data_IF_162273979538
#
_entry.id   IF_162273979538
#
_cell.length_a   1.000
_cell.length_b   1.000
_cell.length_c   1.000
_cell.angle_alpha   90.00
_cell.angle_beta   90.00
_cell.angle_gamma   90.00
#
_symmetry.space_group_name_H-M   'P 1'
#
loop_
_entity.id
_entity.type
_entity.pdbx_description
1 polymer ?
#
# COMPACT_ATOMS: atom_id res chain seq x y z
N UNK A 1 -19.26 12.70 -1.19
CA UNK A 1 -17.76 11.85 -1.25
C UNK A 1 -17.09 12.42 -2.73
N UNK A 2 -16.64 13.48 -3.14
CA UNK A 2 -15.95 13.64 -3.83
C UNK A 2 -14.24 13.85 -3.77
N UNK A 3 -14.39 12.23 -3.46
CA UNK A 3 -12.73 12.05 -3.87
C UNK A 3 -12.37 12.18 -5.17
N UNK A 4 -11.52 12.88 -5.24
CA UNK A 4 -10.78 13.06 -6.64
C UNK A 4 -10.32 12.04 -6.96
N UNK A 5 -11.18 11.52 -8.50
CA UNK A 5 -11.44 10.25 -9.56
C UNK A 5 -9.63 9.91 -9.90
N UNK A 6 -9.10 9.03 -9.34
CA UNK A 6 -7.77 9.25 -9.48
C UNK A 6 -8.10 7.82 -10.08
N UNK A 7 -8.16 7.58 -11.40
CA UNK A 7 -8.27 6.24 -12.33
C UNK A 7 -7.03 5.38 -11.79
N UNK A 8 -6.51 4.04 -11.55
CA UNK A 8 -5.70 3.60 -11.08
C UNK A 8 -5.43 2.93 -12.56
N UNK A 9 -4.70 3.22 -13.80
CA UNK A 9 -4.61 2.62 -15.19
C UNK A 9 -4.28 1.04 -14.66
N UNK A 10 -4.85 -0.06 -15.55
CA UNK A 10 -4.69 -1.47 -15.78
C UNK A 10 -2.42 -0.95 -15.80
N UNK A 11 -1.50 -2.09 -16.09
CA UNK A 11 -0.55 -2.14 -16.42
C UNK A 11 -0.20 -1.57 -17.93
N UNK A 12 -1.16 -1.34 -18.61
CA UNK A 12 -1.50 -1.57 -20.34
C UNK A 12 -1.60 -0.28 -20.56
N UNK A 13 -2.26 0.57 -19.80
CA UNK A 13 -2.76 1.79 -19.94
C UNK A 13 -4.15 1.98 -19.92
N UNK A 14 -5.13 1.18 -19.44
CA UNK A 14 -6.34 1.30 -19.93
C UNK A 14 -7.24 1.13 -18.84
N UNK A 15 -8.74 1.46 -18.45
CA UNK A 15 -9.56 1.80 -17.78
C UNK A 15 -10.31 -0.01 -17.30
N UNK A 16 -9.68 -0.72 -17.24
CA UNK A 16 -10.43 -1.87 -16.42
C UNK A 16 -10.35 -1.86 -14.90
N UNK A 17 -9.59 -0.58 -13.91
CA UNK A 17 -10.49 -0.27 -12.92
C UNK A 17 -11.81 0.71 -12.49
N UNK A 18 -13.19 0.17 -11.54
CA UNK A 18 -14.03 0.72 -11.04
C UNK A 18 -13.31 1.86 -10.34
N UNK A 19 -14.40 3.22 -10.85
CA UNK A 19 -13.95 4.32 -10.29
C UNK A 19 -13.96 4.27 -8.26
N UNK A 20 -13.21 5.25 -7.51
CA UNK A 20 -12.27 5.18 -6.27
C UNK A 20 -11.61 3.93 -5.79
N UNK A 21 -11.29 2.90 -6.64
CA UNK A 21 -10.41 1.93 -6.65
C UNK A 21 -9.21 2.53 -5.69
N UNK A 22 -8.35 2.55 -4.92
CA UNK A 22 -7.21 3.02 -4.37
C UNK A 22 -5.91 1.99 -4.03
N UNK A 23 -5.74 1.28 -5.24
CA UNK A 23 -5.03 0.33 -5.24
C UNK A 23 -4.79 -0.12 -6.72
N UNK A 24 -3.72 -1.32 -6.47
CA UNK A 24 -4.19 -2.85 -7.52
C UNK A 24 -4.53 -3.84 -7.05
N UNK A 25 -5.43 -4.71 -7.36
CA UNK A 25 -5.55 -6.20 -6.92
C UNK A 25 -4.99 -7.11 -7.84
N UNK A 26 -4.61 -8.37 -6.97
CA UNK A 26 -4.23 -9.32 -7.58
C UNK A 26 -4.82 -10.47 -7.62
N UNK A 27 -4.96 -10.92 -8.72
CA UNK A 27 -6.12 -12.39 -8.55
C UNK A 27 -4.81 -13.43 -8.03
N UNK A 28 -5.47 -13.91 -6.63
CA UNK A 28 -4.41 -14.95 -6.25
C UNK A 28 -4.94 -16.26 -4.57
N UNK A 29 -5.21 -17.46 -5.12
CA UNK A 29 -5.75 -18.16 -4.12
C UNK A 29 -5.28 -17.70 -3.08
N UNK A 30 -6.41 -17.99 -2.06
CA UNK A 30 -6.13 -18.04 -0.56
C UNK A 30 -4.78 -19.16 -0.04
N UNK A 31 -4.25 -18.68 1.08
CA UNK A 31 -3.00 -18.91 1.34
C UNK A 31 -1.86 -19.02 0.82
N UNK A 32 -1.52 -17.97 -0.45
CA UNK A 32 -0.62 -17.71 -1.36
C UNK A 32 0.36 -16.53 -0.26
N UNK A 33 1.63 -17.18 -0.23
CA UNK A 33 2.57 -16.44 0.46
C UNK A 33 3.49 -14.66 -0.58
N UNK A 34 2.69 -14.07 0.55
CA UNK A 34 2.77 -12.72 0.39
C UNK A 34 4.33 -12.43 0.27
N UNK A 35 5.35 -11.23 -0.44
CA UNK A 35 6.37 -10.59 -0.07
C UNK A 35 6.57 -9.33 -0.11
N UNK A 36 7.46 -8.93 0.67
CA UNK A 36 7.72 -7.09 0.34
C UNK A 36 8.09 -6.68 -0.92
N UNK A 37 7.70 -5.88 -1.45
CA UNK A 37 8.02 -5.25 -3.35
C UNK A 37 9.48 -4.60 -2.88
N UNK A 38 9.93 -3.41 -1.70
CA UNK A 38 10.95 -3.75 -1.92
C UNK A 38 11.61 -3.61 -0.59
N UNK A 39 12.85 -3.69 0.41
CA UNK A 39 13.39 -3.66 1.13
C UNK A 39 12.70 -2.36 2.60
N UNK A 40 12.38 -2.60 3.16
CA UNK A 40 11.56 -1.70 4.17
C UNK A 40 11.28 -1.87 6.05
N UNK A 41 10.99 -1.23 6.60
CA UNK A 41 10.29 -0.96 8.31
C UNK A 41 8.95 -1.49 8.06
N UNK A 42 8.25 -2.45 8.75
CA UNK A 42 6.99 -2.13 9.17
C UNK A 42 6.37 -1.47 9.82
N UNK A 43 5.80 -0.96 9.88
CA UNK A 43 4.97 0.39 10.51
C UNK A 43 3.46 -0.01 11.28
N UNK A 44 3.01 -0.63 10.72
CA UNK A 44 1.79 -1.15 11.32
C UNK A 44 1.03 -2.59 10.57
N UNK A 45 0.51 -3.33 11.39
CA UNK A 45 -0.16 -4.96 11.16
C UNK A 45 -2.01 -4.50 11.65
N UNK A 46 -2.00 -4.39 10.97
CA UNK A 46 -3.68 -3.59 11.10
C UNK A 46 -4.40 -4.29 11.19
N UNK A 47 -5.36 -5.06 12.35
CA UNK A 47 -5.94 -6.51 12.35
C UNK A 47 -7.61 -5.82 12.85
N UNK A 48 -8.04 -4.54 12.35
CA UNK A 48 -9.44 -4.45 12.60
C UNK A 48 -10.25 -4.84 11.57
N UNK A 49 -11.38 -5.07 11.89
CA UNK A 49 -12.61 -5.66 11.09
C UNK A 49 -12.83 -4.85 9.79
N UNK A 50 -12.19 -4.29 9.18
CA UNK A 50 -12.89 -2.87 8.19
C UNK A 50 -12.54 -3.37 6.66
N UNK A 51 -12.84 -2.26 6.07
CA UNK A 51 -12.43 -2.74 4.42
C UNK A 51 -10.86 -2.89 4.48
N UNK A 52 -10.25 -3.97 3.34
CA UNK A 52 -9.47 -4.42 3.58
C UNK A 52 -8.98 -5.59 4.63
N UNK A 53 -9.00 -5.46 5.94
CA UNK A 53 -9.47 -6.70 7.05
C UNK A 53 -7.50 -6.54 7.79
N UNK A 54 -7.33 -7.66 7.56
CA UNK A 54 -5.96 -7.41 8.08
C UNK A 54 -5.01 -7.50 6.67
N UNK A 55 -4.54 -6.24 7.23
CA UNK A 55 -2.85 -5.28 6.50
C UNK A 55 -1.52 -5.35 6.95
N UNK A 56 -0.85 -5.73 6.27
CA UNK A 56 0.31 -4.94 6.61
C UNK A 56 1.30 -3.88 6.03
N UNK A 57 1.78 -2.80 6.69
CA UNK A 57 2.08 -1.86 6.34
C UNK A 57 3.42 -1.54 6.23
N UNK A 58 4.09 -1.15 5.35
CA UNK A 58 5.98 -0.96 5.27
C UNK A 58 6.16 0.06 4.51
N UNK A 59 7.19 1.12 5.28
CA UNK A 59 7.69 1.91 4.51
C UNK A 59 9.05 1.86 3.77
N UNK A 60 9.37 1.77 2.84
CA UNK A 60 10.56 1.65 1.91
C UNK A 60 11.07 2.91 1.80
N UNK A 61 11.47 3.87 2.45
CA UNK A 61 11.80 4.81 2.59
C UNK A 61 11.45 6.04 1.64
N UNK A 62 12.17 7.24 1.47
CA UNK A 62 11.87 8.40 1.03
C UNK A 62 10.03 8.95 0.63
N UNK A 63 9.24 8.75 1.46
CA UNK A 63 8.25 8.50 1.64
C UNK A 63 7.26 8.00 1.00
N UNK A 64 7.91 6.85 0.16
CA UNK A 64 7.22 5.53 -0.24
C UNK A 64 6.78 4.44 0.58
N UNK A 65 5.59 4.09 0.78
CA UNK A 65 4.71 3.11 1.44
C UNK A 65 4.14 2.44 0.24
N UNK A 66 3.75 1.13 0.95
CA UNK A 66 2.94 0.01 0.75
C UNK A 66 2.00 -0.75 1.47
N UNK A 67 0.95 -1.38 1.27
CA UNK A 67 0.19 -2.09 2.10
C UNK A 67 -0.24 -3.06 1.42
N UNK A 68 -0.22 -4.37 2.23
CA UNK A 68 -0.72 -6.14 1.60
C UNK A 68 -1.55 -6.03 2.46
N UNK A 69 -3.31 -6.02 1.77
CA UNK A 69 -4.11 -5.95 2.46
C UNK A 69 -5.05 -7.77 2.17
N UNK A 70 -6.46 -7.88 2.61
CA UNK A 70 -7.09 -9.04 2.71
C UNK A 70 -6.10 -10.29 3.18
N UNK A 71 -5.31 -10.16 4.05
CA UNK A 71 -4.30 -11.02 4.25
C UNK A 71 -5.47 -12.35 5.12
N UNK A 72 -4.82 -13.29 4.68
CA UNK A 72 -5.45 -14.22 5.76
C UNK A 72 -4.60 -14.46 7.30
N UNK A 73 -3.35 -13.82 7.26
CA UNK A 73 -2.18 -14.21 8.28
C UNK A 73 -1.14 -13.04 8.46
N UNK A 74 -0.24 -12.13 8.88
CA UNK A 74 0.96 -11.64 8.83
C UNK A 74 1.59 -12.23 9.34
N UNK A 75 3.28 -12.70 8.92
CA UNK A 75 4.21 -13.19 9.16
C UNK A 75 5.73 -12.16 9.53
N UNK A 76 5.02 -10.95 9.92
CA UNK A 76 5.75 -9.84 10.70
C UNK A 76 5.36 -9.10 11.87
N UNK A 77 6.18 -8.07 12.59
CA UNK A 77 5.50 -7.76 13.52
C UNK A 77 6.13 -5.82 13.34
N UNK A 78 5.45 -5.07 13.82
CA UNK A 78 5.62 -3.67 13.76
C UNK A 78 6.98 -3.13 14.74
N UNK A 79 7.95 -2.95 13.63
CA UNK A 79 8.72 -2.02 13.87
C UNK A 79 10.11 -3.15 13.41
N UNK A 80 9.75 -4.22 12.64
CA UNK A 80 10.62 -5.26 12.02
C UNK A 80 11.19 -4.51 10.46
N UNK A 81 12.26 -4.65 10.26
CA UNK A 81 12.83 -4.72 9.14
C UNK A 81 13.14 -5.70 8.38
N UNK A 82 12.20 -5.51 7.00
CA UNK A 82 12.11 -6.54 5.82
C UNK A 82 13.19 -5.87 4.72
N UNK A 83 13.79 -7.54 3.98
CA UNK A 83 14.51 -7.68 2.84
C UNK A 83 13.44 -7.68 1.35
N UNK A 84 14.23 -7.14 0.66
CA UNK A 84 13.14 -7.72 -0.75
C UNK A 84 13.07 -9.01 -1.03
N UNK A 85 11.70 -9.22 -1.23
CA UNK A 85 11.39 -10.63 -1.27
C UNK A 85 11.22 -11.35 -0.01
N UNK A 86 11.33 -10.46 0.90
CA UNK A 86 11.11 -11.52 2.62
C UNK A 86 9.02 -11.32 2.37
N UNK A 87 9.11 -12.73 3.26
CA UNK A 87 7.64 -13.04 3.49
C UNK A 87 7.41 -12.48 4.17
N UNK A 88 6.27 -11.40 4.04
CA UNK A 88 5.15 -10.73 5.30
C UNK A 88 3.82 -10.57 5.63
N UNK A 89 3.36 -11.51 4.77
CA UNK A 89 1.85 -12.37 4.73
C UNK A 89 1.71 -13.47 3.98
N UNK A 90 0.46 -13.69 4.22
CA UNK A 90 -0.26 -15.00 3.71
C UNK A 90 -1.69 -14.43 2.96
N UNK A 91 -2.17 -14.64 1.73
CA UNK A 91 -3.21 -14.02 1.00
C UNK A 91 -4.01 -14.67 1.85
N UNK A 92 -5.62 -14.02 1.79
CA UNK A 92 -6.94 -14.22 2.41
C UNK A 92 -8.23 -13.68 1.84
N UNK A 93 -9.13 -13.38 2.60
CA UNK A 93 -10.17 -12.64 2.68
C UNK A 93 -10.60 -12.08 3.77
N UNK A 94 -9.68 -11.27 4.17
CA UNK A 94 -10.07 -11.09 5.57
C UNK A 94 -11.29 -9.54 5.68
N UNK A 95 -11.31 -9.06 5.08
CA UNK A 95 -11.82 -7.50 4.56
C UNK A 95 -13.50 -7.93 5.10
N UNK A 96 -14.05 -6.78 5.07
CA UNK A 96 -15.73 -6.29 5.56
C UNK A 96 -16.26 -6.84 3.90
N UNK A 97 -15.68 -6.75 2.50
CA UNK A 97 -16.17 -6.65 1.69
C UNK A 97 -16.71 -8.75 1.07
N UNK A 98 -15.51 -9.14 1.62
CA UNK A 98 -15.25 -10.67 1.62
C UNK A 98 -17.44 -10.96 2.23
N UNK A 99 -17.18 -10.39 3.09
CA UNK A 99 -18.40 -10.98 4.35
C UNK A 99 -20.12 -10.03 3.60
N UNK A 100 -19.68 -8.95 3.06
CA UNK A 100 -20.92 -8.01 2.72
C UNK A 100 -21.27 -8.84 1.37
N UNK A 101 -20.47 -8.83 0.28
CA UNK A 101 -20.29 -9.31 -1.23
C UNK A 101 -20.30 -10.73 -1.48
N UNK A 102 -20.58 -11.62 -0.37
CA UNK A 102 -19.99 -13.21 -0.58
C UNK A 102 -21.34 -13.78 -1.60
N UNK A 103 -20.82 -14.33 -2.76
CA UNK A 103 -19.68 -15.09 -3.36
C UNK A 103 -19.15 -14.48 -4.61
N UNK A 104 -19.83 -13.27 -4.96
CA UNK A 104 -19.68 -12.38 -5.73
C UNK A 104 -17.60 -11.56 -5.80
N UNK A 105 -17.26 -11.58 -4.54
CA UNK A 105 -15.65 -10.99 -4.63
C UNK A 105 -14.69 -12.16 -4.11
N UNK A 106 -14.31 -12.32 -5.19
CA UNK A 106 -13.25 -13.35 -5.33
C UNK A 106 -11.64 -13.04 -4.57
N UNK A 107 -11.28 -13.91 -3.87
CA UNK A 107 -10.33 -13.73 -2.91
C UNK A 107 -9.20 -12.56 -4.05
N UNK A 108 -8.29 -12.27 -3.47
CA UNK A 108 -7.13 -11.33 -4.07
C UNK A 108 -6.16 -10.69 -2.66
N UNK A 109 -4.93 -10.47 -3.52
CA UNK A 109 -4.52 -9.31 -2.77
C UNK A 109 -4.96 -8.08 -3.54
N UNK A 110 -5.10 -7.09 -2.14
CA UNK A 110 -5.19 -5.63 -2.89
C UNK A 110 -3.61 -4.92 -2.12
N UNK A 111 -2.64 -4.14 -3.12
CA UNK A 111 -1.70 -3.87 -2.86
C UNK A 111 -2.21 -1.79 -3.26
N UNK A 112 -2.14 -1.27 -2.33
CA UNK A 112 -1.67 0.05 -2.48
C UNK A 112 -0.51 0.40 -2.20
N UNK A 113 -0.25 1.45 -2.80
CA UNK A 113 0.81 2.25 -3.15
C UNK A 113 0.84 3.58 -2.64
N UNK A 114 1.19 4.17 -2.09
CA UNK A 114 1.70 5.56 -1.62
C UNK A 114 2.64 6.44 -1.69
N UNK A 115 3.40 7.82 -2.01
CA UNK A 115 4.40 8.76 -1.70
C UNK A 115 3.50 10.03 -1.35
N UNK A 116 4.55 10.59 -0.36
CA UNK A 116 3.66 11.83 0.27
C UNK A 116 2.76 11.83 0.79
N UNK A 117 2.99 10.66 0.95
CA UNK A 117 1.13 10.54 2.30
C UNK A 117 -0.35 10.76 1.09
N UNK A 118 -0.03 10.35 -0.05
CA UNK A 118 -1.16 10.15 -1.30
C UNK A 118 -1.24 9.07 -1.68
N UNK A 119 -1.98 8.43 -2.26
CA UNK A 119 -1.99 7.19 -2.86
C UNK A 119 -1.67 7.39 -4.63
N UNK A 120 -1.21 6.55 -4.93
CA UNK A 120 -0.48 6.47 -6.38
C UNK A 120 -1.08 5.03 -7.02
N UNK A 121 -0.66 5.57 -8.23
CA UNK A 121 -0.77 4.67 -9.30
C UNK A 121 0.74 4.55 -9.37
N UNK A 122 1.28 2.99 -9.15
CA UNK A 122 2.80 2.44 -9.00
C UNK A 122 2.94 2.37 -11.02
N UNK A 123 2.19 2.32 -11.77
CA UNK A 123 2.15 2.67 -12.82
C UNK A 123 2.40 3.63 -13.28
N UNK A 124 3.74 3.90 -14.58
CA UNK A 124 3.72 5.22 -15.42
C UNK A 124 2.78 5.75 -16.55
N UNK A 125 2.00 6.94 -16.54
CA UNK A 125 1.53 7.35 -17.38
C UNK A 125 2.09 8.68 -17.95
N UNK A 126 2.17 8.07 -19.53
CA UNK A 126 2.96 9.13 -19.87
C UNK A 126 4.93 9.43 -20.12
N UNK A 127 5.10 10.97 -19.44
CA UNK A 127 6.28 11.01 -18.72
C UNK A 127 6.51 10.72 -17.83
N UNK A 128 5.20 10.47 -17.21
CA UNK A 128 5.80 9.59 -15.11
C UNK A 128 6.64 8.73 -15.25
N UNK A 129 7.77 8.88 -13.96
CA UNK A 129 8.42 8.06 -13.70
C UNK A 129 7.25 6.73 -13.34
N UNK A 130 8.01 5.30 -13.64
CA UNK A 130 7.22 4.31 -13.03
C UNK A 130 8.22 3.70 -11.58
N UNK A 131 7.36 3.39 -10.86
CA UNK A 131 7.37 2.93 -9.13
C UNK A 131 7.97 1.45 -9.40
N UNK A 132 8.01 0.53 -10.68
CA UNK A 132 8.27 -0.37 -10.83
C UNK A 132 9.43 -0.59 -11.48
N UNK A 133 10.54 -1.21 -11.10
CA UNK A 133 11.65 -1.42 -11.54
C UNK A 133 11.71 -1.99 -13.18
N UNK A 134 10.75 -2.59 -13.83
CA UNK A 134 10.86 -3.14 -14.74
C UNK A 134 9.36 -2.42 -15.41
N UNK A 135 9.54 -1.04 -15.43
CA UNK A 135 8.41 -0.44 -15.80
C UNK A 135 7.13 -1.24 -15.88
N UNK A 136 6.02 -0.44 -17.01
CA UNK A 136 4.65 -0.87 -16.15
C UNK A 136 4.87 -2.64 -17.03
N UNK A 137 5.92 -2.98 -17.08
CA UNK A 137 5.78 -4.96 -17.15
C UNK A 137 6.27 -5.30 -15.36
N UNK A 138 5.96 -4.99 -14.45
CA UNK A 138 6.28 -5.66 -13.02
C UNK A 138 6.55 -7.21 -12.97
N UNK A 139 7.92 -7.25 -12.42
CA UNK A 139 8.18 -8.68 -12.59
C UNK A 139 8.74 -9.23 -10.52
N UNK A 140 8.40 -10.33 -10.31
CA UNK A 140 9.02 -10.66 -9.15
C UNK A 140 10.55 -10.37 -8.71
N UNK A 141 10.70 -10.15 -7.33
CA UNK A 141 12.32 -10.52 -7.50
C UNK A 141 12.54 -11.46 -8.23
N UNK A 142 14.16 -11.46 -8.72
CA UNK A 142 14.81 -12.20 -9.06
C UNK A 142 15.62 -12.87 -8.50
N UNK A 143 16.18 -12.38 -7.47
CA UNK A 143 17.18 -12.61 -6.78
C UNK A 143 18.53 -12.18 -6.50
N UNK A 144 18.71 -11.22 -7.43
CA UNK A 144 19.60 -10.57 -7.51
C UNK A 144 19.49 -9.22 -6.76
N UNK A 145 21.32 -9.29 -6.14
CA UNK A 145 21.03 -7.55 -5.31
C UNK A 145 20.78 -6.32 -6.29
N UNK A 146 20.13 -5.52 -5.54
CA UNK A 146 19.96 -4.74 -6.47
C UNK A 146 20.72 -3.28 -6.15
N UNK A 147 21.39 -2.12 -7.45
CA UNK A 147 22.83 -1.40 -7.01
C UNK A 147 21.92 -0.30 -5.83
N UNK A 148 23.04 0.09 -5.22
CA UNK A 148 21.96 1.33 -4.38
C UNK A 148 20.91 1.28 -3.35
N UNK A 149 20.24 -0.62 -2.90
CA UNK A 149 19.54 -0.60 -2.10
C UNK A 149 19.74 -0.56 -0.74
N UNK A 150 20.29 0.53 -0.21
CA UNK A 150 20.05 1.05 0.62
C UNK A 150 18.55 1.20 1.32
N UNK A 151 18.27 0.89 2.33
CA UNK A 151 16.44 1.18 3.17
C UNK A 151 17.19 2.35 4.01
N UNK A 152 16.53 3.23 3.74
CA UNK A 152 16.63 4.08 5.04
C UNK A 152 15.03 4.68 5.32
N UNK A 153 14.72 4.45 6.47
CA UNK A 153 13.32 4.78 6.67
C UNK A 153 12.96 6.52 6.30
N UNK A 154 11.61 6.96 6.06
CA UNK A 154 10.90 7.74 5.73
C UNK A 154 11.20 9.01 7.06
N UNK A 155 11.59 10.81 6.91
CA UNK A 155 11.52 11.73 7.75
C UNK A 155 10.06 12.21 7.51
N UNK A 156 9.56 12.22 8.43
CA UNK A 156 8.68 12.25 9.30
C UNK A 156 8.89 13.67 9.57
N UNK A 157 7.48 14.64 9.88
CA UNK A 157 7.59 16.34 10.15
C UNK A 157 6.96 15.51 11.11
N UNK A 158 7.65 16.07 12.66
CA UNK A 158 7.17 16.48 13.99
C UNK A 158 5.28 16.86 14.34
N UNK A 159 5.77 18.24 13.80
CA UNK A 159 5.02 19.59 13.67
C UNK A 159 3.79 19.03 12.53
N UNK A 160 3.78 18.61 11.61
CA UNK A 160 3.23 17.93 10.87
C UNK A 160 2.28 17.08 11.17
N UNK A 161 3.08 16.04 11.84
CA UNK A 161 2.12 14.89 12.14
C UNK A 161 1.16 15.26 13.41
N UNK A 162 1.65 16.52 14.09
CA UNK A 162 0.76 16.68 15.35
C UNK A 162 -0.36 17.68 14.86
N UNK A 163 -0.02 18.56 13.48
CA UNK A 163 -0.96 19.03 12.93
C UNK A 163 -2.07 18.63 12.55
N UNK A 164 -1.26 17.25 11.79
CA UNK A 164 -2.33 15.91 11.62
C UNK A 164 -3.14 15.10 12.04
N UNK A 165 -2.60 15.03 13.51
CA UNK A 165 -3.45 14.68 14.36
C UNK A 165 -4.67 15.63 14.82
N UNK A 166 -4.59 16.84 14.58
CA UNK A 166 -5.51 18.17 15.17
C UNK A 166 -6.35 17.97 14.20
N UNK A 167 -6.27 18.28 13.19
CA UNK A 167 -7.43 17.89 11.90
C UNK A 167 -8.13 17.12 12.33
N UNK A 168 -8.12 15.82 12.67
CA UNK A 168 -9.05 14.33 13.02
C UNK A 168 -10.21 15.39 13.63
N UNK A 169 -11.07 14.95 12.88
CA UNK A 169 -12.41 15.62 14.17
C UNK A 169 -12.89 14.07 14.89
N UNK A 170 -12.65 12.85 14.51
CA UNK A 170 -12.64 11.76 15.89
C UNK A 170 -11.82 11.93 16.80
N UNK A 171 -12.14 11.86 18.44
CA UNK A 171 -11.89 12.41 19.44
C UNK A 171 -11.20 10.49 19.56
N UNK A 172 -11.36 9.61 19.35
CA UNK A 172 -11.32 8.30 19.87
C UNK A 172 -9.70 8.03 19.11
N UNK A 173 -9.85 8.62 17.94
CA UNK A 173 -8.63 8.25 16.91
C UNK A 173 -7.49 9.48 17.52
N UNK A 174 -8.24 10.23 17.41
CA UNK A 174 -6.75 11.00 18.06
C UNK A 174 -6.02 10.69 19.17
N UNK A 175 -6.90 10.59 20.45
CA UNK A 175 -6.30 10.18 21.75
C UNK A 175 -5.81 8.85 21.57
N UNK A 176 -6.25 7.56 20.91
CA UNK A 176 -5.78 6.86 20.38
C UNK A 176 -4.40 6.99 19.42
N UNK A 177 -4.30 7.51 18.95
CA UNK A 177 -3.14 7.79 17.90
C UNK A 177 -1.92 8.58 18.60
N UNK A 178 -2.28 9.70 19.70
CA UNK A 178 -1.37 10.42 20.39
C UNK A 178 -1.16 9.10 21.56
N UNK A 179 -1.40 8.21 22.07
CA UNK A 179 -1.10 7.12 23.17
C UNK A 179 -0.04 6.12 22.02
N UNK A 180 0.49 6.36 21.08
CA UNK A 180 1.43 5.73 20.66
C UNK A 180 2.82 6.60 20.94
N UNK A 181 3.77 5.87 21.13
CA UNK A 181 5.07 6.46 21.66
C UNK A 181 5.82 6.97 20.53
N UNK A 182 6.36 5.71 19.35
CA UNK A 182 7.04 6.20 18.30
C UNK A 182 6.18 7.27 16.83
N UNK A 183 6.54 8.46 16.55
CA UNK A 183 5.99 9.81 15.31
C UNK A 183 5.91 8.65 14.49
N UNK A 184 6.57 7.75 13.80
CA UNK A 184 6.49 6.54 13.05
C UNK A 184 4.80 6.33 13.31
N UNK A 185 4.63 5.07 14.35
CA UNK A 185 3.58 4.92 14.48
C UNK A 185 1.88 5.85 14.29
N UNK A 186 2.67 7.23 14.64
CA UNK A 186 2.00 7.99 14.70
C UNK A 186 1.36 8.74 13.25
N UNK A 187 2.09 8.81 12.92
CA UNK A 187 1.88 8.95 11.26
C UNK A 187 1.31 8.39 10.75
N UNK A 188 1.57 6.79 11.06
CA UNK A 188 1.25 5.98 9.74
C UNK A 188 -0.11 5.72 10.64
N UNK A 189 -0.94 5.39 11.46
CA UNK A 189 -2.08 5.78 12.10
C UNK A 189 -3.30 6.96 11.28
N UNK A 190 -2.95 8.00 11.35
CA UNK A 190 -3.47 9.06 10.61
C UNK A 190 -3.37 9.24 9.61
N UNK A 191 -1.80 8.51 8.74
CA UNK A 191 -1.97 8.25 7.28
C UNK A 191 -3.79 6.99 6.40
N UNK A 192 -3.63 6.37 7.63
CA UNK A 192 -4.64 5.50 7.39
C UNK A 192 -5.89 5.52 7.40
N UNK A 193 -6.32 6.64 8.82
CA UNK A 193 -7.56 7.39 8.46
C UNK A 193 -7.75 8.18 7.46
N UNK A 194 -6.96 8.99 6.66
CA UNK A 194 -7.28 9.68 5.64
C UNK A 194 -7.49 9.29 4.47
N UNK A 195 -6.84 8.33 3.81
CA UNK A 195 -7.10 7.22 3.11
C UNK A 195 -9.00 6.59 2.99
N UNK A 196 -9.20 6.01 4.34
CA UNK A 196 -10.17 5.36 4.46
C UNK A 196 -11.25 5.79 5.36
N UNK A 197 -11.15 7.15 5.31
CA UNK A 197 -12.18 7.98 6.13
C UNK A 197 -11.52 9.36 5.81
N UNK A 198 -11.27 9.53 4.64
CA UNK A 198 -11.12 11.56 4.61
C UNK A 198 -12.13 12.32 4.76
N UNK A 199 -13.29 11.99 5.19
CA UNK A 199 -14.28 12.84 5.90
C UNK A 199 -14.22 13.34 7.22
N UNK A 200 -13.50 12.38 7.88
CA UNK A 200 -13.20 12.80 9.13
C UNK A 200 -11.91 13.68 9.28
N UNK A 201 -11.33 14.25 8.34
CA UNK A 201 -10.43 15.32 8.55
C UNK A 201 -10.63 16.50 7.83
N UNK A 202 -10.46 17.56 9.14
CA UNK A 202 -10.58 19.20 8.33
C UNK A 202 -9.68 19.55 7.40
N UNK A 203 -8.58 19.25 7.59
CA UNK A 203 -7.29 19.44 6.80
C UNK A 203 -6.14 18.56 6.19
N UNK A 204 -5.37 18.64 5.69
CA UNK A 204 -4.49 17.42 5.16
C UNK A 204 -3.00 18.10 5.12
N UNK A 205 -2.51 18.68 6.30
CA UNK A 205 -0.96 19.26 6.35
C UNK A 205 0.04 18.18 5.87
N UNK A 206 0.85 18.35 5.42
CA UNK A 206 2.16 17.47 5.33
C UNK A 206 2.37 16.69 6.38
N UNK A 207 2.76 15.41 6.26
CA UNK A 207 3.42 14.67 7.04
C UNK A 207 4.99 14.31 7.27
N UNK A 208 5.32 14.71 6.11
CA UNK A 208 6.88 14.35 6.18
C UNK A 208 7.66 16.18 5.62
N UNK A 209 9.20 15.85 5.93
CA UNK A 209 9.78 17.05 5.88
C UNK A 209 10.27 17.30 4.90
N UNK A 210 10.26 16.74 3.62
CA UNK A 210 10.55 17.22 2.06
C UNK A 210 9.78 15.82 1.31
N UNK A 211 9.66 16.17 0.45
CA UNK A 211 8.88 15.57 -0.43
C UNK A 211 10.06 14.30 -1.18
N UNK A 212 9.60 13.59 -0.97
CA UNK A 212 10.40 11.98 -1.97
C UNK A 212 9.77 12.15 -3.30
N UNK A 213 11.06 11.30 -4.20
CA UNK A 213 10.37 11.75 -5.65
C UNK A 213 9.79 10.00 -6.28
N UNK A 214 9.47 10.27 -7.06
CA UNK A 214 8.94 8.57 -7.93
C UNK A 214 9.83 8.16 -8.53
N UNK A 215 10.07 7.06 -8.13
CA UNK A 215 11.51 6.29 -8.69
C UNK A 215 11.21 4.96 -9.08
N UNK A 216 12.01 3.65 -10.01
CA UNK A 216 11.37 2.60 -10.17
C UNK A 216 12.49 1.56 -9.01
N UNK A 217 11.63 1.16 -7.88
CA UNK A 217 12.38 0.60 -6.51
C UNK A 217 11.37 -0.41 -6.36
N UNK A 218 10.08 -0.50 -6.93
CA UNK A 218 9.10 -2.06 -6.72
C UNK A 218 9.12 -3.22 -7.47
N UNK A 219 9.48 -4.36 -7.41
CA UNK A 219 9.21 -5.86 -7.20
C UNK A 219 7.86 -5.93 -7.28
N UNK A 220 7.08 -6.93 -7.99
CA UNK A 220 5.97 -7.67 -7.77
C UNK A 220 5.78 -8.13 -5.78
N UNK A 221 4.85 -8.31 -5.57
CA UNK A 221 5.04 -8.92 -3.96
C UNK A 221 4.57 -10.53 -4.01
N UNK A 222 5.03 -11.52 -5.09
CA UNK A 222 4.68 -12.83 -5.32
C UNK A 222 6.20 -13.32 -5.79
N UNK A 223 6.41 -14.17 -5.00
CA UNK A 223 7.78 -14.95 -5.26
C UNK A 223 8.02 -15.56 -6.38
N UNK A 224 9.13 -15.73 -6.97
CA UNK A 224 9.66 -15.79 -8.54
C UNK A 224 8.90 -16.93 -8.71
N UNK A 225 8.76 -18.23 -7.81
CA UNK A 225 8.17 -19.40 -7.70
C UNK A 225 6.71 -19.60 -7.77
N UNK A 226 6.65 -18.84 -7.76
CA UNK A 226 5.12 -18.98 -7.55
C UNK A 226 3.79 -18.17 -8.80
N UNK A 227 4.72 -16.95 -9.71
CA UNK A 227 4.44 -16.24 -9.82
C UNK A 227 4.73 -17.02 -11.25
N UNK A 228 3.29 -17.55 -12.28
CA UNK A 228 3.33 -17.63 -14.07
C UNK A 228 2.93 -16.88 -14.92
N UNK A 229 3.26 -15.57 -14.41
CA UNK A 229 2.48 -14.88 -15.22
C UNK A 229 1.17 -13.52 -14.92
N UNK A 230 1.70 -12.54 -15.23
CA UNK A 230 0.07 -11.53 -15.61
C UNK A 230 -0.80 -11.86 -16.60
N UNK A 231 -1.91 -12.58 -16.65
CA UNK A 231 -2.98 -12.78 -17.24
C UNK A 231 -3.77 -12.20 -17.42
N UNK A 232 -4.06 -11.31 -18.41
CA UNK A 232 -5.33 -10.50 -18.54
C UNK A 232 -6.10 -11.25 -19.57
N UNK A 233 -7.58 -10.85 -19.41
CA UNK A 233 -8.73 -11.17 -20.11
C UNK A 233 -8.01 -10.57 -21.45
N UNK A 234 -8.59 -11.11 -22.81
CA UNK A 234 -8.67 -10.40 -24.12
C UNK A 234 -8.80 -8.97 -24.05
N UNK A 235 -7.92 -8.40 -24.53
CA UNK A 235 -9.11 -7.16 -25.06
C UNK A 235 -10.24 -7.04 -26.14
N UNK A 236 -11.40 -7.17 -25.77
CA UNK A 236 -12.55 -7.34 -27.03
C UNK A 236 -11.95 -5.55 -27.59
N UNK A 237 -12.15 -5.99 -28.96
CA UNK A 237 -11.84 -4.46 -30.08
C UNK A 237 -13.65 -3.90 -29.13
N UNK A 238 -13.40 -2.76 -29.31
CA UNK A 238 -15.04 -2.39 -28.90
C UNK A 238 -15.16 -1.60 -30.96
#
# INVERSE_FOLDING_TARGET
YSVKVSTCRDFQGGQWTYDSHVGTDFAVPVGTPIVTTAPGLVLRVDRELDHGGLKVCIDHGQNLFTTSSHLSRALVREGERVERGQSVGVSGASGLEFILFFPWVAPHLHLNVWLNGEAIDPFAFGDEVSMWRRHNDPRPYDGNPVAGEAFEPSEWDPDGVEAAIDACRDLEIREKTRSFESLERRAAEILFHRVLSSAIFDDFPALYKQEGARRPCLDLPFRKQDFQGAWLPPVHPV
#
